data_IF_570970902904
#
_entry.id   IF_570970902904
#
_cell.length_a   1.000
_cell.length_b   1.000
_cell.length_c   1.000
_cell.angle_alpha   90.00
_cell.angle_beta   90.00
_cell.angle_gamma   90.00
#
_symmetry.space_group_name_H-M   'P 1'
#
loop_
_entity.id
_entity.type
_entity.pdbx_description
1 polymer ?
#
# COMPACT_ATOMS: atom_id res chain seq x y z
N UNK A 1 -27.44 41.46 4.13
CA UNK A 1 -27.48 40.02 3.48
C UNK A 1 -26.71 39.47 2.46
N UNK A 2 -25.16 39.66 2.48
CA UNK A 2 -24.71 39.94 1.65
C UNK A 2 -25.03 38.21 0.49
N UNK A 3 -24.65 37.59 -0.41
CA UNK A 3 -25.17 36.60 -0.50
C UNK A 3 -23.87 36.54 -1.64
N UNK A 4 -22.95 35.44 -1.06
CA UNK A 4 -21.79 34.80 -1.23
C UNK A 4 -21.64 33.87 -2.48
N UNK A 5 -21.40 35.14 -3.71
CA UNK A 5 -21.39 33.95 -5.20
C UNK A 5 -20.35 33.77 -5.39
N UNK A 6 -20.47 32.35 -5.30
CA UNK A 6 -19.46 31.20 -5.96
C UNK A 6 -18.86 31.32 -6.97
N UNK A 7 -17.27 32.13 -7.13
CA UNK A 7 -16.44 32.55 -8.35
C UNK A 7 -16.07 30.86 -8.91
N UNK A 8 -17.48 30.54 -9.60
CA UNK A 8 -17.33 29.03 -10.42
C UNK A 8 -16.17 29.12 -11.38
N UNK A 9 -15.73 30.57 -12.38
CA UNK A 9 -14.28 30.10 -13.07
C UNK A 9 -13.59 29.63 -11.87
N UNK A 10 -12.53 30.55 -11.75
CA UNK A 10 -11.93 30.23 -10.58
C UNK A 10 -11.58 28.87 -9.85
N UNK A 11 -13.01 28.67 -9.28
CA UNK A 11 -13.13 26.81 -8.72
C UNK A 11 -12.87 25.88 -9.82
N UNK A 12 -12.91 25.95 -11.15
CA UNK A 12 -12.97 25.66 -12.25
C UNK A 12 -11.58 25.13 -12.72
N UNK A 13 -10.68 26.63 -12.82
CA UNK A 13 -9.54 26.36 -12.70
C UNK A 13 -8.83 25.76 -11.50
N UNK A 14 -9.58 25.88 -10.53
CA UNK A 14 -8.67 24.89 -9.71
C UNK A 14 -8.85 23.10 -9.85
N UNK A 15 -10.21 23.13 -9.85
CA UNK A 15 -10.47 21.53 -10.78
C UNK A 15 -9.09 21.45 -11.89
N UNK A 16 -9.39 21.93 -12.53
CA UNK A 16 -8.46 21.67 -13.71
C UNK A 16 -7.12 21.25 -13.01
N UNK A 17 -6.44 22.02 -12.92
CA UNK A 17 -5.26 22.19 -12.01
C UNK A 17 -4.94 20.99 -11.02
N UNK A 18 -6.32 20.65 -10.28
CA UNK A 18 -6.36 19.53 -9.25
C UNK A 18 -6.18 17.91 -10.39
N UNK A 19 -7.10 17.89 -11.23
CA UNK A 19 -7.00 17.02 -11.96
C UNK A 19 -5.37 16.81 -13.13
N UNK A 20 -4.78 17.70 -13.44
CA UNK A 20 -3.93 17.50 -14.17
C UNK A 20 -2.68 17.51 -13.46
N UNK A 21 -2.66 17.69 -11.99
CA UNK A 21 -1.16 16.87 -11.29
C UNK A 21 -1.88 16.18 -10.64
N UNK A 22 -3.19 15.42 -10.73
CA UNK A 22 -3.54 13.86 -10.19
C UNK A 22 -2.93 12.95 -11.45
N UNK A 23 -3.22 12.82 -12.41
CA UNK A 23 -2.79 12.70 -13.75
C UNK A 23 -0.92 12.31 -13.64
N UNK A 24 -0.71 13.77 -13.51
CA UNK A 24 0.95 13.83 -14.08
C UNK A 24 1.66 13.23 -12.74
N UNK A 25 1.14 13.07 -11.02
CA UNK A 25 1.88 12.41 -10.27
C UNK A 25 1.49 10.64 -10.86
N UNK A 26 0.46 10.40 -10.74
CA UNK A 26 0.31 9.12 -11.69
C UNK A 26 1.08 8.80 -12.55
N UNK A 27 1.21 9.26 -13.20
CA UNK A 27 2.02 9.00 -14.73
C UNK A 27 3.77 8.51 -14.10
N UNK A 28 4.36 9.82 -13.46
CA UNK A 28 5.57 9.80 -13.01
C UNK A 28 5.82 9.02 -11.99
N UNK A 29 5.32 8.18 -11.15
CA UNK A 29 4.69 7.34 -10.19
C UNK A 29 4.52 5.75 -11.04
N UNK A 30 4.29 5.49 -12.54
CA UNK A 30 4.25 4.66 -12.85
C UNK A 30 5.79 4.56 -13.63
N UNK A 31 6.27 5.46 -14.32
CA UNK A 31 7.20 5.79 -14.72
C UNK A 31 8.31 5.30 -13.84
N UNK A 32 8.97 6.01 -12.59
CA UNK A 32 9.62 5.14 -11.29
C UNK A 32 9.25 4.20 -11.17
N UNK A 33 8.23 3.33 -10.47
CA UNK A 33 8.05 2.24 -10.60
C UNK A 33 8.21 1.10 -11.83
N UNK A 34 8.21 1.62 -12.84
CA UNK A 34 9.15 0.70 -14.13
C UNK A 34 10.51 0.72 -14.12
N UNK A 35 10.75 2.25 -13.71
CA UNK A 35 12.04 2.48 -14.44
C UNK A 35 13.12 1.55 -12.69
N UNK A 36 12.40 1.38 -11.71
CA UNK A 36 13.26 0.74 -10.23
C UNK A 36 13.11 -0.91 -10.98
N UNK A 37 11.88 -1.81 -11.01
CA UNK A 37 11.63 -3.03 -11.29
C UNK A 37 12.91 -3.31 -12.59
N UNK A 38 12.86 -2.24 -13.34
CA UNK A 38 13.95 -2.95 -14.72
C UNK A 38 15.47 -2.86 -14.00
N UNK A 39 15.49 -1.73 -13.38
CA UNK A 39 17.03 -1.55 -12.32
C UNK A 39 17.39 -3.23 -11.59
N UNK A 40 16.18 -3.09 -10.16
CA UNK A 40 16.11 -4.36 -10.04
C UNK A 40 16.58 -5.65 -10.51
N UNK A 41 16.17 -6.11 -11.44
CA UNK A 41 15.99 -7.35 -12.82
C UNK A 41 17.37 -7.08 -13.33
N UNK A 42 17.78 -6.42 -13.41
CA UNK A 42 19.38 -6.01 -13.53
C UNK A 42 20.67 -6.32 -12.77
N UNK A 43 20.16 -5.66 -11.23
CA UNK A 43 21.07 -5.82 -10.09
C UNK A 43 20.62 -7.06 -9.72
N UNK A 44 19.65 -8.34 -9.95
CA UNK A 44 19.55 -9.42 -9.37
C UNK A 44 20.66 -10.70 -10.55
N UNK A 45 20.79 -9.69 -12.03
CA UNK A 45 21.67 -10.97 -13.01
C UNK A 45 23.32 -10.54 -12.79
N UNK A 46 23.73 -9.12 -12.31
CA UNK A 46 24.84 -8.86 -11.58
C UNK A 46 25.30 -9.95 -10.78
N UNK A 47 24.49 -9.45 -9.42
CA UNK A 47 24.42 -10.39 -8.41
C UNK A 47 24.84 -11.90 -8.48
N UNK A 48 24.02 -12.17 -9.50
CA UNK A 48 23.58 -13.86 -9.75
C UNK A 48 25.67 -13.96 -11.00
N UNK A 49 25.58 -13.15 -11.17
CA UNK A 49 26.92 -13.62 -12.35
C UNK A 49 28.48 -13.22 -11.24
N UNK A 50 28.36 -12.37 -10.30
CA UNK A 50 28.98 -12.51 -9.19
C UNK A 50 29.30 -13.74 -8.38
N UNK A 51 28.45 -13.84 -7.97
CA UNK A 51 28.26 -15.20 -7.01
C UNK A 51 28.65 -16.09 -7.75
N UNK A 52 28.29 -16.29 -9.05
CA UNK A 52 28.47 -17.83 -9.85
C UNK A 52 30.08 -17.57 -10.01
N UNK A 53 30.60 -16.45 -10.49
CA UNK A 53 31.92 -16.33 -10.20
C UNK A 53 32.88 -16.03 -9.13
N UNK A 54 32.22 -16.60 -8.01
CA UNK A 54 33.22 -15.64 -6.20
C UNK A 54 33.38 -15.04 -6.08
N UNK A 55 32.75 -13.85 -7.00
CA UNK A 55 33.54 -12.62 -6.83
C UNK A 55 32.37 -11.41 -5.97
N UNK A 56 32.03 -12.23 -4.89
CA UNK A 56 31.66 -10.80 -3.71
C UNK A 56 31.67 -9.60 -3.59
N UNK A 57 33.63 -10.01 -3.18
CA UNK A 57 34.12 -8.89 -2.92
C UNK A 57 34.30 -7.86 -4.04
N UNK A 58 34.16 -8.02 -5.16
CA UNK A 58 34.28 -7.26 -6.30
C UNK A 58 33.75 -5.60 -6.30
N UNK A 59 34.62 -4.70 -6.63
CA UNK A 59 34.60 -3.63 -7.19
C UNK A 59 34.27 -3.52 -8.53
N UNK A 60 33.26 -3.00 -9.24
CA UNK A 60 32.41 -2.41 -10.50
C UNK A 60 33.11 -1.21 -10.51
N UNK A 61 33.98 -0.69 -11.14
CA UNK A 61 33.93 0.81 -11.65
C UNK A 61 32.99 1.16 -12.81
N UNK A 62 32.69 2.17 -12.84
CA UNK A 62 31.35 2.62 -13.84
C UNK A 62 32.04 4.32 -13.89
N UNK A 63 31.59 4.73 -15.06
CA UNK A 63 31.71 5.99 -15.34
C UNK A 63 31.08 6.96 -14.11
N UNK A 64 31.57 7.99 -13.42
CA UNK A 64 31.07 8.60 -12.28
C UNK A 64 31.12 7.74 -11.31
N UNK A 65 31.35 6.59 -11.31
CA UNK A 65 31.75 6.64 -9.37
C UNK A 65 32.14 4.86 -9.62
N UNK A 66 31.53 4.03 -8.35
CA UNK A 66 31.86 2.51 -8.08
C UNK A 66 30.67 1.50 -7.78
N UNK A 67 30.47 1.00 -8.00
CA UNK A 67 29.42 -0.33 -7.18
C UNK A 67 30.47 -1.49 -6.23
N UNK A 68 29.95 -1.42 -5.58
CA UNK A 68 30.29 -2.77 -4.46
C UNK A 68 29.13 -3.49 -3.73
N UNK A 69 29.17 -4.64 -4.18
CA UNK A 69 27.80 -5.37 -2.77
C UNK A 69 28.23 -5.21 -1.36
N UNK A 70 26.84 -4.50 -0.87
CA UNK A 70 26.38 -4.63 0.23
C UNK A 70 25.63 -4.98 1.09
N UNK A 71 25.65 -6.03 2.04
CA UNK A 71 24.45 -6.48 2.65
C UNK A 71 23.24 -4.84 3.62
N UNK A 72 22.55 -5.33 2.86
CA UNK A 72 21.80 -4.12 3.49
C UNK A 72 20.50 -4.55 4.26
N UNK A 73 20.77 -4.46 5.45
CA UNK A 73 19.65 -4.86 6.66
C UNK A 73 18.75 -3.72 6.66
N UNK A 74 17.50 -4.39 6.23
CA UNK A 74 16.30 -3.91 6.07
C UNK A 74 15.69 -3.95 7.84
N UNK A 75 15.03 -3.15 8.56
CA UNK A 75 14.36 -3.14 9.62
C UNK A 75 13.16 -2.86 8.86
N UNK A 76 12.24 -3.86 8.63
CA UNK A 76 11.10 -4.40 8.60
C UNK A 76 9.79 -3.47 9.56
N UNK A 77 9.01 -2.78 9.27
CA UNK A 77 8.16 -1.89 9.71
C UNK A 77 7.39 -2.85 11.13
N UNK A 78 7.13 -1.97 11.79
CA UNK A 78 6.85 -2.30 13.25
C UNK A 78 5.13 -2.37 12.83
N UNK A 79 4.53 -3.60 11.88
CA UNK A 79 3.08 -3.49 11.55
C UNK A 79 2.50 -3.78 12.89
N UNK A 80 1.11 -4.06 13.05
CA UNK A 80 0.39 -4.88 13.93
C UNK A 80 0.41 -6.10 13.75
N UNK A 81 0.57 -6.59 12.68
CA UNK A 81 0.55 -8.24 12.85
C UNK A 81 1.42 -8.91 13.32
N UNK A 82 2.92 -8.03 12.52
CA UNK A 82 4.19 -8.07 13.01
C UNK A 82 4.09 -7.72 15.18
N UNK A 83 3.56 -7.23 15.55
CA UNK A 83 3.73 -6.89 16.85
C UNK A 83 3.22 -8.13 17.75
N UNK A 84 2.12 -8.23 16.83
CA UNK A 84 1.29 -9.29 17.38
C UNK A 84 1.82 -10.96 17.58
N UNK A 85 2.35 -11.14 16.56
CA UNK A 85 3.61 -12.19 16.16
C UNK A 85 4.54 -12.27 17.52
N UNK A 86 4.96 -11.20 17.47
CA UNK A 86 5.64 -10.88 18.36
C UNK A 86 5.81 -10.58 19.54
N UNK A 87 4.67 -10.60 20.31
CA UNK A 87 3.94 -10.64 21.47
C UNK A 87 3.30 -12.00 21.56
N UNK A 88 2.73 -13.11 20.95
CA UNK A 88 2.52 -14.23 21.51
C UNK A 88 4.12 -14.86 20.93
N UNK A 89 5.35 -14.62 20.24
CA UNK A 89 6.46 -15.13 20.72
C UNK A 89 7.03 -14.87 21.99
N UNK A 90 6.91 -13.44 22.39
CA UNK A 90 7.21 -13.24 24.09
C UNK A 90 6.36 -13.96 25.09
N UNK A 91 5.54 -14.15 24.61
CA UNK A 91 4.24 -14.99 26.01
C UNK A 91 4.67 -16.28 26.08
N UNK A 92 4.96 -16.82 24.73
CA UNK A 92 5.61 -18.25 24.30
C UNK A 92 6.70 -18.68 24.84
N UNK A 93 7.67 -17.56 25.03
CA UNK A 93 9.49 -17.77 25.71
C UNK A 93 9.08 -17.65 26.97
N UNK A 94 7.88 -16.89 27.66
CA UNK A 94 7.69 -16.28 28.90
C UNK A 94 7.19 -17.72 29.23
N UNK A 95 6.07 -18.41 28.79
CA UNK A 95 5.88 -19.97 29.25
C UNK A 95 6.92 -21.07 29.37
N UNK A 96 7.71 -20.81 28.63
CA UNK A 96 8.63 -22.01 28.83
C UNK A 96 9.76 -21.78 30.53
N UNK A 97 9.59 -20.54 30.91
CA UNK A 97 10.24 -20.45 32.29
C UNK A 97 8.90 -20.61 33.65
N UNK A 98 7.54 -19.97 32.93
CA UNK A 98 6.66 -19.68 34.18
C UNK A 98 5.45 -20.37 33.22
N UNK A 99 4.88 -21.47 33.89
CA UNK A 99 3.74 -22.23 33.05
C UNK A 99 2.48 -21.57 33.31
N UNK A 100 2.04 -20.92 34.10
CA UNK A 100 0.89 -20.21 34.49
C UNK A 100 0.84 -18.62 33.88
N UNK A 101 1.99 -18.23 32.68
CA UNK A 101 1.64 -17.01 32.10
C UNK A 101 0.45 -16.87 31.50
N UNK A 102 -1.00 -16.30 30.82
CA UNK A 102 -1.68 -15.99 29.66
C UNK A 102 -1.37 -15.37 28.97
N UNK A 103 -1.84 -15.55 27.76
CA UNK A 103 -1.11 -15.15 26.63
C UNK A 103 -2.31 -13.63 26.31
N UNK A 104 -1.63 -12.52 26.79
CA UNK A 104 -2.70 -11.30 26.60
C UNK A 104 -2.47 -10.43 25.85
N UNK A 105 -1.81 -10.96 24.35
CA UNK A 105 -1.62 -10.43 23.16
C UNK A 105 -3.02 -9.39 22.39
N UNK A 106 -3.90 -10.48 22.72
CA UNK A 106 -5.53 -10.13 22.05
C UNK A 106 -6.05 -9.09 22.40
N UNK A 107 -5.73 -8.91 24.25
CA UNK A 107 -6.20 -7.79 24.62
C UNK A 107 -5.39 -6.48 24.55
N UNK A 108 -4.00 -6.56 24.38
CA UNK A 108 -2.96 -5.71 23.96
C UNK A 108 -3.09 -4.53 22.89
N UNK A 109 -3.42 -5.88 21.67
CA UNK A 109 -3.57 -5.27 20.08
C UNK A 109 -4.59 -4.98 20.44
N UNK A 110 -6.13 -5.22 20.88
CA UNK A 110 -7.46 -4.60 21.13
C UNK A 110 -7.23 -3.22 21.47
N UNK A 111 -6.39 -2.74 22.76
CA UNK A 111 -6.30 -2.00 23.26
C UNK A 111 -5.64 -0.63 22.42
N UNK A 112 -4.62 -1.09 21.64
CA UNK A 112 -3.61 -0.07 21.30
C UNK A 112 -4.74 -0.03 19.90
N UNK A 113 -5.50 -0.59 19.43
CA UNK A 113 -6.08 -0.13 18.29
C UNK A 113 -7.16 0.66 18.76
N UNK A 114 -7.81 0.34 20.27
CA UNK A 114 -8.57 1.18 20.42
C UNK A 114 -8.30 2.81 20.88
N UNK A 115 -7.14 2.56 21.11
CA UNK A 115 -6.38 4.34 21.60
C UNK A 115 -5.48 5.06 20.43
N UNK A 116 -5.45 4.52 19.53
CA UNK A 116 -4.88 5.11 18.35
C UNK A 116 -5.42 5.93 17.38
N UNK A 117 -5.40 7.59 17.52
CA UNK A 117 -6.02 8.34 16.86
C UNK A 117 -5.88 8.29 15.41
N UNK A 118 -6.93 8.19 15.34
CA UNK A 118 -8.01 8.32 14.01
C UNK A 118 -7.95 9.72 13.08
N UNK A 119 -7.11 10.18 12.40
CA UNK A 119 -7.18 11.36 11.72
C UNK A 119 -7.79 11.02 10.53
N UNK A 120 -9.20 11.78 9.95
CA UNK A 120 -10.41 11.85 8.75
C UNK A 120 -10.26 12.89 8.56
N UNK A 121 -9.11 12.62 6.98
CA UNK A 121 -9.28 14.20 6.26
C UNK A 121 -10.10 13.96 4.99
N UNK A 122 -11.05 14.94 4.52
CA UNK A 122 -11.62 14.78 3.33
C UNK A 122 -10.53 15.17 2.44
N UNK A 123 -10.82 14.12 1.33
CA UNK A 123 -9.72 14.60 0.15
C UNK A 123 -10.36 13.92 -1.20
N UNK A 124 -10.27 14.63 -2.21
CA UNK A 124 -10.95 14.41 -3.17
C UNK A 124 -10.21 13.19 -3.93
N UNK A 125 -11.30 11.83 -4.55
CA UNK A 125 -10.75 10.64 -4.91
C UNK A 125 -11.34 10.89 -6.35
N UNK A 126 -10.28 10.40 -7.79
CA UNK A 126 -10.84 10.47 -9.18
C UNK A 126 -11.67 8.60 -9.05
N UNK A 127 -12.84 8.42 -9.55
CA UNK A 127 -13.89 7.38 -9.51
C UNK A 127 -13.79 6.78 -10.97
N UNK A 128 -12.92 6.24 -11.72
CA UNK A 128 -13.22 5.31 -12.89
C UNK A 128 -14.68 5.43 -13.24
N UNK A 129 -15.30 5.92 -14.38
CA UNK A 129 -16.83 6.19 -14.91
C UNK A 129 -17.17 4.78 -15.13
N UNK A 130 -18.23 4.19 -14.45
CA UNK A 130 -18.84 2.91 -14.62
C UNK A 130 -18.98 2.40 -16.05
N UNK A 131 -18.90 1.22 -16.66
CA UNK A 131 -18.93 1.56 -17.63
C UNK A 131 -20.65 1.40 -17.87
N UNK A 132 -21.54 1.90 -19.09
CA UNK A 132 -22.69 2.12 -19.20
C UNK A 132 -23.45 0.55 -18.14
N UNK A 133 -24.52 0.14 -17.32
CA UNK A 133 -25.34 -0.93 -17.24
C UNK A 133 -25.35 -1.44 -18.49
N UNK A 134 -25.20 -2.78 -19.03
CA UNK A 134 -26.29 -3.79 -19.83
C UNK A 134 -27.69 -3.45 -19.70
N UNK A 135 -28.12 -3.57 -20.69
CA UNK A 135 -30.06 -3.47 -20.65
C UNK A 135 -30.10 -4.26 -19.93
N UNK A 136 -31.24 -4.63 -18.75
CA UNK A 136 -31.61 -5.52 -18.35
C UNK A 136 -32.08 -6.44 -19.17
N UNK A 137 -32.10 -7.87 -18.75
CA UNK A 137 -33.04 -8.62 -19.04
C UNK A 137 -34.51 -9.23 -19.01
N UNK A 138 -35.43 -9.02 -19.30
CA UNK A 138 -36.83 -9.41 -19.61
C UNK A 138 -37.05 -9.63 -18.24
N UNK A 139 -38.14 -9.13 -17.88
CA UNK A 139 -38.56 -9.66 -15.82
C UNK A 139 -38.91 -11.62 -15.96
N UNK A 140 -39.11 -12.08 -15.76
CA UNK A 140 -39.67 -13.35 -16.09
C UNK A 140 -41.32 -13.22 -15.72
N UNK A 141 -41.82 -13.56 -16.19
CA UNK A 141 -43.05 -13.87 -15.82
C UNK A 141 -43.63 -14.29 -14.44
N UNK A 142 -44.25 -13.23 -13.69
CA UNK A 142 -45.26 -13.73 -12.37
C UNK A 142 -45.86 -14.91 -12.41
N UNK A 143 -45.24 -15.71 -10.80
CA UNK A 143 -46.61 -16.73 -11.16
C UNK A 143 -47.65 -16.79 -10.63
N UNK A 144 -48.62 -17.36 -11.25
CA UNK A 144 -50.17 -17.27 -11.30
C UNK A 144 -50.57 -17.21 -9.21
N UNK A 145 -51.12 -16.24 -8.73
CA UNK A 145 -51.57 -15.95 -7.50
C UNK A 145 -52.49 -17.30 -7.17
N UNK A 146 -51.83 -17.86 -5.97
CA UNK A 146 -52.67 -18.88 -5.85
C UNK A 146 -54.29 -18.38 -5.36
N UNK A 147 -55.47 -18.44 -5.65
CA UNK A 147 -56.31 -17.90 -4.76
C UNK A 147 -56.77 -18.94 -3.57
N UNK A 148 -56.59 -19.07 -2.56
CA UNK A 148 -57.15 -19.62 -1.14
C UNK A 148 -58.72 -19.66 -1.44
#
# INVERSE_FOLDING_TARGET
>A
MQSNQLNTSTLADTVRSWVHFDNLASSLQKQATNARNVRDGFEDKILQTLVTNRMENAVIQIHGGKLSIHEEKHSLPLTFGRLEDMLHSYYNERRLKDLNVPDDTPDIIKFIRKHRDVEVKKKLKKTAALPPLPPLPPLPPLPPAHTV
#
